data_IF_239385329795
#
_entry.id   IF_239385329795
#
_cell.length_a   1.000
_cell.length_b   1.000
_cell.length_c   1.000
_cell.angle_alpha   90.00
_cell.angle_beta   90.00
_cell.angle_gamma   90.00
#
_symmetry.space_group_name_H-M   'P 1'
#
loop_
_entity.id
_entity.type
_entity.pdbx_description
1 polymer ?
#
# COMPACT_ATOMS: atom_id res chain seq x y z
N UNK A 1 44.92 -48.24 41.27
CA UNK A 1 44.34 -47.83 41.50
C UNK A 1 44.62 -45.83 40.94
N UNK A 2 44.71 -45.71 39.55
CA UNK A 2 45.70 -44.49 38.71
C UNK A 2 45.05 -44.04 38.57
N UNK A 3 45.24 -42.59 38.02
CA UNK A 3 44.77 -40.97 38.36
C UNK A 3 44.18 -41.03 36.94
N UNK A 4 42.96 -40.20 36.36
CA UNK A 4 42.28 -39.24 35.31
C UNK A 4 41.92 -38.41 35.82
N UNK A 5 42.21 -37.08 35.28
CA UNK A 5 41.22 -35.83 35.36
C UNK A 5 39.57 -35.79 34.46
N UNK A 6 38.87 -34.65 34.63
CA UNK A 6 38.65 -34.48 33.54
C UNK A 6 38.02 -32.93 33.12
N UNK A 7 38.61 -32.29 32.17
CA UNK A 7 38.40 -31.24 31.63
C UNK A 7 37.38 -29.97 32.17
N UNK A 8 37.47 -28.72 32.03
CA UNK A 8 36.68 -27.56 31.84
C UNK A 8 36.21 -27.62 30.56
N UNK A 9 34.81 -27.55 31.23
CA UNK A 9 33.84 -26.86 29.37
C UNK A 9 33.36 -25.72 30.08
N UNK A 10 33.47 -24.35 29.60
CA UNK A 10 32.35 -23.18 29.41
C UNK A 10 31.30 -23.36 28.37
N UNK A 11 30.18 -22.69 28.77
CA UNK A 11 29.05 -22.67 27.82
C UNK A 11 29.06 -21.58 26.87
N UNK A 12 29.16 -22.08 25.49
CA UNK A 12 29.17 -21.40 23.95
C UNK A 12 27.71 -20.70 24.04
N UNK A 13 27.49 -19.38 24.21
CA UNK A 13 26.52 -18.34 23.71
C UNK A 13 26.48 -18.58 22.01
N UNK A 14 25.04 -19.43 22.27
CA UNK A 14 24.50 -19.23 21.00
C UNK A 14 23.56 -18.04 19.97
N UNK A 15 24.20 -17.34 19.35
CA UNK A 15 24.23 -16.13 18.42
C UNK A 15 23.33 -17.02 17.72
N UNK A 16 22.25 -15.81 17.84
CA UNK A 16 20.86 -15.71 16.63
C UNK A 16 21.52 -15.42 15.22
N UNK A 17 21.44 -15.72 14.26
CA UNK A 17 21.63 -15.22 12.93
C UNK A 17 20.71 -14.44 12.45
N UNK A 18 20.83 -12.80 12.21
CA UNK A 18 20.53 -12.36 11.57
C UNK A 18 20.09 -12.50 10.03
N UNK A 19 18.86 -12.59 9.67
CA UNK A 19 18.71 -12.68 8.46
C UNK A 19 19.57 -12.03 7.37
N UNK A 20 19.83 -13.43 6.32
CA UNK A 20 20.92 -12.79 4.90
C UNK A 20 20.02 -11.68 4.24
N UNK A 21 20.40 -10.53 3.57
CA UNK A 21 19.98 -10.32 2.67
C UNK A 21 19.61 -10.83 1.15
N UNK A 22 18.53 -10.58 1.01
CA UNK A 22 17.95 -11.46 -0.59
C UNK A 22 18.03 -10.35 -1.58
N UNK A 23 18.67 -10.96 -2.26
CA UNK A 23 19.35 -10.13 -3.76
C UNK A 23 18.07 -9.30 -4.54
N UNK A 24 18.29 -8.06 -5.09
CA UNK A 24 17.12 -7.22 -5.72
C UNK A 24 17.49 -8.19 -7.12
N UNK A 25 16.28 -8.41 -7.51
CA UNK A 25 16.52 -9.57 -8.80
C UNK A 25 15.59 -8.09 -9.92
N UNK A 26 16.30 -7.50 -10.48
CA UNK A 26 15.97 -6.76 -11.83
C UNK A 26 15.49 -7.78 -12.85
N UNK A 27 14.54 -7.88 -12.76
CA UNK A 27 14.58 -8.91 -14.44
C UNK A 27 13.66 -7.78 -15.49
N UNK A 28 13.64 -6.58 -15.68
CA UNK A 28 12.78 -5.79 -16.51
C UNK A 28 13.68 -4.91 -17.13
N UNK A 29 14.71 -4.90 -17.43
CA UNK A 29 15.70 -3.77 -18.14
C UNK A 29 15.98 -2.31 -17.46
N UNK A 30 15.63 -2.50 -16.37
CA UNK A 30 15.49 -1.06 -15.30
C UNK A 30 16.85 -0.93 -14.58
N UNK A 31 17.06 0.00 -15.00
CA UNK A 31 18.64 0.14 -14.56
C UNK A 31 19.00 -0.55 -13.14
N UNK A 32 20.42 -1.15 -13.02
CA UNK A 32 20.97 -1.41 -11.85
C UNK A 32 21.31 -0.37 -11.06
N UNK A 33 21.44 -0.78 -9.70
CA UNK A 33 21.11 -0.20 -7.95
C UNK A 33 22.27 -0.44 -7.59
N UNK A 34 23.02 0.38 -6.86
CA UNK A 34 23.75 0.18 -5.85
C UNK A 34 23.15 0.19 -4.36
N UNK A 35 23.58 -0.93 -3.63
CA UNK A 35 22.41 -0.88 -2.50
C UNK A 35 23.09 0.01 -1.51
N UNK A 36 24.06 0.37 -1.55
CA UNK A 36 24.38 1.50 -0.68
C UNK A 36 24.47 3.09 -1.14
N UNK A 37 23.57 3.19 -1.49
CA UNK A 37 22.83 4.46 -1.30
C UNK A 37 21.81 4.79 -0.51
N UNK A 38 21.36 3.68 0.02
CA UNK A 38 20.12 3.80 1.45
C UNK A 38 20.23 2.90 2.62
N UNK A 39 21.11 3.63 3.46
CA UNK A 39 21.26 2.91 4.60
C UNK A 39 20.39 2.42 5.62
N UNK A 40 20.82 1.23 6.06
CA UNK A 40 19.62 0.30 6.53
C UNK A 40 18.54 1.54 7.51
N UNK A 41 17.28 1.05 7.82
CA UNK A 41 16.73 1.65 8.12
C UNK A 41 16.79 1.68 9.67
N UNK A 42 16.65 2.58 10.23
CA UNK A 42 16.64 2.36 12.12
C UNK A 42 15.84 2.27 12.51
N UNK A 43 16.07 0.87 13.51
CA UNK A 43 15.04 0.17 14.29
C UNK A 43 14.08 0.98 14.77
N UNK A 44 13.73 2.18 15.13
CA UNK A 44 12.62 3.28 16.09
C UNK A 44 11.91 3.38 14.70
N UNK A 45 12.22 3.35 13.07
CA UNK A 45 11.38 3.54 12.50
C UNK A 45 10.50 2.02 11.98
N UNK A 46 11.30 1.38 12.08
CA UNK A 46 10.67 -0.45 12.00
C UNK A 46 9.39 -0.75 13.04
N UNK A 47 10.22 0.15 14.31
CA UNK A 47 9.21 -0.29 15.37
C UNK A 47 8.16 0.45 15.72
N UNK A 48 7.90 1.47 15.53
CA UNK A 48 7.10 2.66 15.26
C UNK A 48 6.77 2.99 16.79
N UNK A 49 6.11 3.76 16.87
CA UNK A 49 5.34 4.24 18.14
C UNK A 49 4.76 3.06 19.22
N UNK A 50 4.93 3.51 20.78
CA UNK A 50 4.17 2.52 21.39
C UNK A 50 2.73 2.25 21.20
N UNK A 51 2.64 0.99 21.19
CA UNK A 51 0.57 0.89 20.54
C UNK A 51 0.54 0.75 19.56
N UNK A 52 1.54 0.72 18.53
CA UNK A 52 1.67 1.08 17.46
C UNK A 52 0.09 -0.03 16.62
N UNK A 53 0.61 -1.83 17.27
CA UNK A 53 -0.21 -2.67 16.95
C UNK A 53 -1.45 -2.60 17.48
N UNK A 54 -1.13 -2.41 18.92
CA UNK A 54 -2.76 -2.16 19.36
C UNK A 54 -3.52 -1.39 18.29
N UNK A 55 -2.78 -0.05 18.14
CA UNK A 55 -3.76 1.15 17.57
C UNK A 55 -4.37 0.04 16.57
N UNK A 56 -4.13 -0.36 15.30
CA UNK A 56 -4.31 -0.92 14.42
C UNK A 56 -5.15 -1.81 14.35
N UNK A 57 -4.90 -2.89 15.12
CA UNK A 57 -6.02 -4.44 15.49
C UNK A 57 -7.20 -3.39 15.97
N UNK A 58 -7.13 -2.95 16.55
CA UNK A 58 -8.62 -2.01 17.06
C UNK A 58 -9.47 -1.07 16.00
N UNK A 59 -8.66 -0.55 14.74
CA UNK A 59 -9.33 -0.39 13.69
C UNK A 59 -9.83 -1.53 12.96
N UNK A 60 -8.91 -2.35 12.83
CA UNK A 60 -9.24 -3.36 11.68
C UNK A 60 -10.68 -4.18 12.28
N UNK A 61 -10.57 -4.27 13.68
CA UNK A 61 -11.45 -4.85 14.64
C UNK A 61 -13.15 -3.96 13.65
N UNK A 62 -12.97 -3.02 14.12
CA UNK A 62 -14.35 -2.13 13.60
C UNK A 62 -14.84 -1.91 12.26
N UNK A 63 -13.00 -2.20 11.73
CA UNK A 63 -13.77 -2.38 9.91
C UNK A 63 -14.46 -4.11 9.55
N UNK A 64 -13.78 -4.91 10.67
CA UNK A 64 -14.46 -6.24 9.98
C UNK A 64 -15.69 -6.53 10.41
N UNK A 65 -16.04 -5.70 11.32
CA UNK A 65 -18.05 -6.12 12.09
C UNK A 65 -18.63 -5.33 10.94
N UNK A 66 -17.99 -4.67 10.20
CA UNK A 66 -18.93 -4.00 8.63
C UNK A 66 -19.62 -4.82 7.91
N UNK A 67 -20.87 -4.80 7.28
CA UNK A 67 -21.44 -5.92 6.23
C UNK A 67 -21.50 -4.33 5.00
N UNK A 68 -20.42 -4.52 4.00
CA UNK A 68 -20.41 -3.71 3.42
C UNK A 68 -21.44 -3.12 2.56
N UNK A 69 -22.68 -4.06 2.46
CA UNK A 69 -23.96 -4.64 1.48
C UNK A 69 -23.58 -4.14 0.14
N UNK A 70 -22.09 -4.53 -0.65
CA UNK A 70 -21.72 -4.24 -1.77
C UNK A 70 -22.93 -4.82 -3.00
N UNK A 71 -22.93 -3.33 -3.94
CA UNK A 71 -24.35 -3.91 -4.64
C UNK A 71 -23.67 -3.40 -6.51
N UNK A 72 -24.15 -3.77 -6.83
CA UNK A 72 -24.05 -3.33 -8.54
C UNK A 72 -24.80 -2.19 -8.64
N UNK A 73 -24.50 -1.17 -8.77
CA UNK A 73 -25.72 -0.07 -9.13
C UNK A 73 -25.84 -0.15 -10.92
N UNK A 74 -25.01 0.16 -11.66
CA UNK A 74 -25.27 0.74 -13.31
C UNK A 74 -24.13 0.14 -13.84
N UNK A 75 -24.57 -0.80 -15.06
CA UNK A 75 -23.47 -1.07 -16.20
C UNK A 75 -23.63 -0.12 -17.06
N UNK A 76 -22.10 0.72 -17.08
CA UNK A 76 -21.59 1.52 -17.94
C UNK A 76 -20.67 1.60 -19.28
N UNK A 77 -20.64 -0.10 -19.18
CA UNK A 77 -20.05 -0.55 -20.29
C UNK A 77 -19.66 -1.98 -21.01
N UNK A 78 -19.98 -2.24 -21.97
CA UNK A 78 -19.81 -3.49 -22.56
C UNK A 78 -18.52 -4.10 -23.45
N UNK A 79 -17.47 -3.76 -23.44
CA UNK A 79 -16.71 -3.49 -24.81
C UNK A 79 -15.34 -4.35 -24.13
N UNK A 80 -14.46 -4.32 -25.49
CA UNK A 80 -13.06 -5.39 -25.24
C UNK A 80 -13.40 -6.37 -24.67
N UNK A 81 -14.21 -7.40 -24.63
CA UNK A 81 -14.74 -8.61 -24.00
C UNK A 81 -14.59 -8.13 -22.17
N UNK A 82 -15.26 -7.29 -22.13
CA UNK A 82 -15.18 -6.40 -20.70
C UNK A 82 -16.38 -5.59 -19.93
N UNK A 83 -16.98 -5.96 -19.14
CA UNK A 83 -17.95 -5.70 -18.40
C UNK A 83 -17.24 -4.45 -17.05
N UNK A 84 -18.20 -2.93 -17.50
CA UNK A 84 -17.50 -1.80 -16.26
C UNK A 84 -18.71 -1.80 -15.98
N UNK A 85 -18.97 -1.94 -14.56
CA UNK A 85 -20.27 -1.27 -13.35
C UNK A 85 -19.89 -0.64 -12.10
N UNK A 86 -20.41 0.66 -11.96
CA UNK A 86 -20.55 1.15 -11.37
C UNK A 86 -21.31 0.90 -10.00
N UNK A 87 -20.66 0.68 -8.51
CA UNK A 87 -20.75 0.02 -7.42
C UNK A 87 -21.16 0.66 -6.34
N UNK A 88 -21.53 0.46 -5.51
CA UNK A 88 -21.60 1.35 -4.07
C UNK A 88 -21.54 0.13 -2.89
N UNK A 89 -21.03 0.30 -1.80
CA UNK A 89 -20.98 -0.43 -0.71
C UNK A 89 -20.99 0.51 0.47
N UNK A 90 -21.43 0.06 2.31
CA UNK A 90 -20.60 1.04 3.35
C UNK A 90 -19.50 0.74 3.78
N UNK A 91 -18.80 1.77 4.34
CA UNK A 91 -17.74 1.25 5.55
C UNK A 91 -17.85 2.02 7.04
N UNK A 92 -16.38 1.97 7.60
CA UNK A 92 -16.94 2.57 8.56
C UNK A 92 -17.87 3.86 8.87
N UNK A 93 -18.22 4.11 10.25
CA UNK A 93 -18.76 5.17 10.59
C UNK A 93 -19.94 5.59 9.70
N UNK A 94 -20.71 4.53 8.95
CA UNK A 94 -22.27 4.78 8.48
C UNK A 94 -21.90 5.17 6.97
N UNK A 95 -20.81 5.44 6.70
CA UNK A 95 -20.48 6.33 5.17
C UNK A 95 -20.75 5.39 4.40
N UNK A 96 -21.50 5.35 2.87
CA UNK A 96 -21.49 4.91 1.84
C UNK A 96 -20.05 5.46 0.63
N UNK A 97 -19.55 4.80 0.03
CA UNK A 97 -18.58 5.17 -0.71
C UNK A 97 -19.45 4.05 -2.00
N UNK A 98 -18.15 4.85 -3.42
CA UNK A 98 -18.79 3.81 -4.78
C UNK A 98 -17.64 3.81 -5.29
N UNK A 99 -17.56 3.05 -6.33
CA UNK A 99 -16.21 2.84 -7.10
C UNK A 99 -16.67 2.19 -8.52
N UNK A 100 -15.57 1.52 -9.56
CA UNK A 100 -16.27 0.85 -10.17
C UNK A 100 -15.56 -0.89 -10.57
N UNK A 101 -16.08 -1.63 -10.64
CA UNK A 101 -16.05 -3.14 -10.97
C UNK A 101 -15.42 -3.01 -12.62
N UNK A 102 -14.60 -3.52 -12.95
CA UNK A 102 -14.32 -4.11 -14.29
C UNK A 102 -13.92 -5.40 -14.51
N UNK A 103 -14.76 -6.65 -15.41
CA UNK A 103 -15.13 -8.07 -15.12
C UNK A 103 -14.77 -8.43 -16.14
N UNK A 104 -14.15 -10.00 -16.76
CA UNK A 104 -14.51 -10.58 -17.98
C UNK A 104 -16.05 -10.67 -18.33
N UNK A 105 -16.36 -10.22 -19.58
CA UNK A 105 -17.73 -10.47 -19.87
C UNK A 105 -18.09 -11.85 -20.41
N UNK A 106 -17.49 -12.89 -19.97
CA UNK A 106 -17.46 -13.88 -20.17
C UNK A 106 -16.28 -15.18 -19.36
N UNK A 107 -17.17 -16.08 -19.44
CA UNK A 107 -16.36 -16.75 -18.72
C UNK A 107 -16.11 -16.87 -17.23
N UNK A 108 -15.50 -17.29 -16.19
CA UNK A 108 -15.59 -17.31 -14.74
C UNK A 108 -14.72 -16.11 -14.04
N UNK A 109 -14.70 -15.89 -12.81
CA UNK A 109 -14.30 -14.86 -12.65
C UNK A 109 -13.67 -15.73 -11.17
N UNK A 110 -12.26 -15.91 -10.96
CA UNK A 110 -11.41 -16.67 -10.01
C UNK A 110 -10.45 -15.83 -9.35
N UNK A 111 -10.46 -14.39 -9.71
CA UNK A 111 -9.21 -13.35 -8.91
C UNK A 111 -10.37 -12.46 -9.32
N UNK A 112 -9.55 -12.02 -7.80
CA UNK A 112 -10.37 -9.97 -7.57
C UNK A 112 -9.18 -8.99 -6.99
N UNK A 113 -9.12 -8.12 -8.23
CA UNK A 113 -7.88 -7.01 -7.54
C UNK A 113 -8.44 -5.59 -6.89
N UNK A 114 -7.72 -5.71 -5.96
CA UNK A 114 -8.35 -3.92 -5.40
C UNK A 114 -7.48 -3.40 -5.61
N UNK A 115 -7.94 -2.09 -6.18
CA UNK A 115 -6.73 -0.93 -6.87
C UNK A 115 -7.00 0.46 -5.75
N UNK A 116 -6.36 0.79 -5.44
CA UNK A 116 -6.37 1.96 -4.56
C UNK A 116 -5.68 2.92 -5.32
N UNK A 117 -6.48 4.25 -5.54
CA UNK A 117 -5.98 5.70 -6.41
C UNK A 117 -4.97 6.13 -5.74
N UNK A 118 -4.18 7.36 -6.68
CA UNK A 118 -4.29 8.45 -5.94
C UNK A 118 -4.65 9.43 -5.36
N UNK A 119 -4.26 10.59 -4.53
CA UNK A 119 -5.00 11.23 -4.25
C UNK A 119 -6.10 12.35 -5.29
N UNK A 120 -6.32 12.01 -6.27
CA UNK A 120 -7.11 12.89 -7.36
C UNK A 120 -8.15 12.21 -6.82
N UNK A 121 -8.23 10.83 -6.12
CA UNK A 121 -9.54 9.93 -6.94
C UNK A 121 -9.27 9.31 -7.54
N UNK A 122 -10.62 8.52 -7.93
CA UNK A 122 -10.77 7.61 -9.49
C UNK A 122 -11.90 8.59 -10.06
N UNK A 123 -12.06 8.35 -11.72
CA UNK A 123 -13.20 9.00 -12.27
C UNK A 123 -13.87 7.56 -13.19
N UNK A 124 -13.17 6.66 -13.12
CA UNK A 124 -13.18 5.30 -13.69
C UNK A 124 -12.43 3.94 -13.36
N UNK A 125 -12.68 2.74 -13.96
CA UNK A 125 -11.84 2.19 -13.69
C UNK A 125 -10.10 2.45 -14.09
N UNK A 126 -9.38 1.75 -13.59
CA UNK A 126 -8.36 2.26 -13.74
C UNK A 126 -7.87 1.17 -15.51
N UNK A 127 -7.48 1.19 -15.93
CA UNK A 127 -6.49 0.23 -17.30
C UNK A 127 -6.65 -0.84 -17.04
N UNK A 128 -7.11 -1.87 -17.20
CA UNK A 128 -6.67 -3.55 -17.18
C UNK A 128 -5.32 -3.85 -16.86
N UNK A 129 -4.97 -5.08 -15.78
CA UNK A 129 -3.35 -5.48 -15.85
C UNK A 129 -3.64 -6.68 -16.97
N UNK A 130 -4.59 -6.92 -17.67
CA UNK A 130 -4.70 -8.16 -18.41
C UNK A 130 -4.60 -9.35 -18.17
N UNK A 131 -4.46 -9.84 -16.71
CA UNK A 131 -4.76 -10.72 -16.28
C UNK A 131 -6.47 -11.76 -16.45
N UNK A 132 -6.05 -12.81 -16.71
CA UNK A 132 -7.07 -14.12 -17.11
C UNK A 132 -8.10 -13.74 -15.55
N UNK A 133 -9.30 -14.09 -16.35
CA UNK A 133 -10.28 -14.53 -15.21
C UNK A 133 -10.52 -13.36 -14.13
N UNK A 134 -10.01 -12.42 -14.15
CA UNK A 134 -9.80 -11.49 -12.91
C UNK A 134 -10.69 -9.91 -12.95
N UNK A 135 -11.08 -10.21 -11.87
CA UNK A 135 -11.99 -8.72 -11.86
C UNK A 135 -11.38 -7.81 -11.47
N UNK A 136 -11.48 -5.95 -11.90
CA UNK A 136 -10.56 -5.21 -10.91
C UNK A 136 -11.56 -4.23 -10.20
N UNK A 137 -11.68 -4.11 -8.63
CA UNK A 137 -12.59 -3.03 -7.80
C UNK A 137 -11.40 -1.90 -7.64
N UNK A 138 -11.86 -0.82 -8.16
CA UNK A 138 -11.43 0.58 -8.19
C UNK A 138 -12.42 1.24 -7.04
N UNK A 139 -12.56 1.18 -5.67
CA UNK A 139 -12.91 1.58 -4.52
C UNK A 139 -12.54 3.41 -4.84
N UNK A 140 -12.83 4.17 -4.33
CA UNK A 140 -13.17 5.66 -4.00
C UNK A 140 -12.83 5.94 -2.60
N UNK A 141 -11.52 5.82 -1.99
CA UNK A 141 -11.62 6.01 -0.92
C UNK A 141 -12.52 7.48 -0.56
N UNK A 142 -12.16 7.81 1.43
CA UNK A 142 -13.76 8.51 2.12
C UNK A 142 -12.83 9.61 1.38
N UNK A 143 -13.92 10.84 1.49
CA UNK A 143 -13.38 12.25 1.30
C UNK A 143 -12.40 12.39 -0.35
N UNK A 144 -12.47 12.08 -1.30
CA UNK A 144 -11.77 12.04 -2.60
C UNK A 144 -12.83 12.50 -3.34
N UNK A 145 -12.83 12.92 -4.17
CA UNK A 145 -13.67 12.99 -5.22
C UNK A 145 -14.62 12.17 -6.35
N UNK A 146 -15.62 12.20 -6.87
CA UNK A 146 -16.63 11.19 -7.53
C UNK A 146 -17.05 10.36 -6.24
N UNK A 147 -16.82 9.65 -6.25
CA UNK A 147 -17.37 8.49 -5.48
C UNK A 147 -16.94 7.71 -3.83
N UNK A 148 -16.10 9.03 -3.48
CA UNK A 148 -15.79 8.73 -2.04
C UNK A 148 -15.99 9.95 -1.37
N UNK A 149 -16.89 11.29 -1.68
CA UNK A 149 -17.43 12.30 -0.98
C UNK A 149 -18.22 12.29 0.08
N UNK A 150 -17.52 12.24 1.08
CA UNK A 150 -18.14 12.57 2.67
C UNK A 150 -18.05 14.04 3.38
N UNK A 151 -19.07 14.59 3.70
CA UNK A 151 -19.50 15.77 4.09
C UNK A 151 -18.42 16.62 5.04
N UNK A 152 -17.99 17.75 5.07
CA UNK A 152 -16.95 18.04 6.23
C UNK A 152 -15.30 17.64 5.42
N UNK A 153 -15.15 15.89 4.42
CA UNK A 153 -14.16 15.77 4.85
C UNK A 153 -13.09 16.75 3.39
N UNK A 154 -12.08 17.59 3.39
CA UNK A 154 -11.53 17.95 1.76
C UNK A 154 -11.36 17.09 0.80
N UNK A 155 -11.59 17.36 -0.31
CA UNK A 155 -11.83 16.80 -1.60
C UNK A 155 -10.72 17.15 -2.25
N UNK A 156 -9.32 17.88 -1.78
CA UNK A 156 -7.88 17.98 -2.66
C UNK A 156 -6.97 17.26 -1.28
N UNK A 157 -5.70 16.41 -2.15
CA UNK A 157 -4.94 16.04 -1.22
C UNK A 157 -4.33 16.69 -0.26
N UNK A 158 -3.93 18.05 -0.27
CA UNK A 158 -2.79 18.98 0.45
C UNK A 158 -4.12 19.15 1.83
N UNK A 159 -5.27 19.45 1.97
CA UNK A 159 -5.87 19.73 2.96
C UNK A 159 -6.75 18.27 3.61
N UNK A 160 -6.88 17.15 2.60
CA UNK A 160 -7.68 16.10 2.63
C UNK A 160 -6.38 15.14 3.96
N UNK A 161 -5.27 15.25 3.73
CA UNK A 161 -4.26 15.02 4.66
C UNK A 161 -4.24 15.56 5.76
N UNK A 162 -4.80 16.67 5.98
CA UNK A 162 -4.38 17.15 7.27
C UNK A 162 -5.94 16.84 8.20
N UNK A 163 -6.74 16.35 7.38
CA UNK A 163 -8.05 16.39 8.29
C UNK A 163 -8.34 15.43 9.15
N UNK A 164 -8.72 15.87 10.53
CA UNK A 164 -8.35 15.43 11.73
C UNK A 164 -6.69 14.63 12.25
N UNK A 165 -6.13 15.40 11.89
CA UNK A 165 -4.68 15.51 12.02
C UNK A 165 -4.33 15.11 13.70
N UNK A 166 -4.65 16.23 14.30
CA UNK A 166 -4.33 16.48 15.24
C UNK A 166 -4.83 15.50 16.65
N UNK A 167 -5.24 14.33 15.97
CA UNK A 167 -5.35 12.74 16.80
C UNK A 167 -5.36 12.26 15.81
N UNK A 168 -5.17 10.77 16.25
CA UNK A 168 -4.70 9.34 15.60
C UNK A 168 -6.13 8.94 15.40
N UNK A 169 -6.71 8.91 16.22
CA UNK A 169 -8.30 8.17 15.96
C UNK A 169 -9.27 9.27 15.29
N UNK A 170 -8.88 10.41 14.83
CA UNK A 170 -9.63 11.44 14.13
C UNK A 170 -8.98 11.43 12.71
N UNK A 171 -8.09 10.82 12.51
CA UNK A 171 -6.99 11.72 11.22
C UNK A 171 -7.40 10.42 10.37
N UNK A 172 -7.78 11.27 9.15
CA UNK A 172 -8.45 10.42 8.02
C UNK A 172 -8.16 9.39 7.32
N UNK A 173 -6.74 8.98 7.42
CA UNK A 173 -5.56 7.79 6.60
C UNK A 173 -6.53 7.03 7.43
N UNK A 174 -6.74 6.98 9.16
CA UNK A 174 -7.18 6.24 9.90
C UNK A 174 -8.19 5.33 9.14
N UNK A 175 -9.12 6.16 8.64
CA UNK A 175 -10.83 5.53 7.97
C UNK A 175 -10.12 5.16 6.43
N UNK A 176 -9.00 5.91 5.50
CA UNK A 176 -9.04 5.51 4.59
C UNK A 176 -8.27 3.87 4.52
N UNK A 177 -7.64 3.76 5.33
CA UNK A 177 -7.53 2.06 5.67
C UNK A 177 -8.30 1.06 6.19
N UNK A 178 -8.71 1.54 6.68
CA UNK A 178 -10.52 1.01 6.77
C UNK A 178 -11.37 0.39 5.41
N UNK A 179 -11.81 2.05 5.20
CA UNK A 179 -12.24 1.55 3.70
C UNK A 179 -11.38 0.30 2.47
N UNK A 180 -10.00 0.37 2.93
CA UNK A 180 -9.14 -0.42 2.20
C UNK A 180 -9.62 -1.97 2.31
N UNK A 181 -9.75 -2.06 3.52
CA UNK A 181 -10.37 -3.42 4.37
C UNK A 181 -11.69 -3.75 4.25
N UNK A 182 -12.80 -2.64 3.92
CA UNK A 182 -13.74 -3.21 3.68
C UNK A 182 -13.94 -3.03 2.13
N UNK A 183 -13.16 -2.33 1.63
CA UNK A 183 -13.46 -2.68 -0.13
C UNK A 183 -12.81 -4.10 -0.38
N UNK A 184 -11.89 -4.61 0.11
CA UNK A 184 -11.86 -6.22 -0.10
C UNK A 184 -12.69 -6.99 0.42
N UNK A 185 -13.43 -6.79 1.55
CA UNK A 185 -14.84 -7.45 1.57
C UNK A 185 -16.00 -7.29 0.72
N UNK A 186 -15.97 -5.98 0.20
CA UNK A 186 -16.70 -5.69 -0.84
C UNK A 186 -16.34 -6.61 -2.15
N UNK A 187 -15.71 -6.34 -2.49
CA UNK A 187 -15.12 -6.93 -3.47
C UNK A 187 -14.83 -8.50 -3.51
N UNK A 188 -14.92 -9.14 -2.19
CA UNK A 188 -15.69 -10.41 -2.40
C UNK A 188 -16.68 -11.02 -2.21
N UNK A 189 -17.61 -9.84 -2.11
CA UNK A 189 -19.31 -10.09 -1.85
C UNK A 189 -19.89 -9.85 -3.13
N UNK A 190 -18.99 -8.94 -4.55
CA UNK A 190 -19.06 -8.44 -5.39
C UNK A 190 -19.25 -9.76 -6.68
N UNK A 191 -17.51 -10.63 -5.98
CA UNK A 191 -17.32 -11.94 -6.85
C UNK A 191 -16.99 -12.79 -5.75
N UNK A 192 -18.37 -13.56 -5.79
CA UNK A 192 -18.06 -14.67 -4.98
C UNK A 192 -17.65 -15.86 -5.50
N UNK A 193 -16.61 -15.52 -6.79
CA UNK A 193 -16.14 -16.76 -7.44
C UNK A 193 -14.72 -16.89 -6.79
N UNK A 194 -14.19 -15.82 -6.57
CA UNK A 194 -12.86 -14.99 -6.57
C UNK A 194 -12.83 -16.12 -5.46
N UNK A 195 -11.64 -16.91 -5.74
CA UNK A 195 -10.27 -17.93 -5.12
C UNK A 195 -8.90 -17.13 -4.40
N UNK A 196 -8.52 -16.11 -5.32
CA UNK A 196 -7.71 -15.24 -5.31
C UNK A 196 -7.85 -14.06 -4.73
N UNK A 197 -7.13 -13.11 -4.08
CA UNK A 197 -7.28 -11.86 -3.93
C UNK A 197 -6.23 -10.73 -3.70
N UNK A 198 -6.31 -9.74 -5.12
CA UNK A 198 -4.13 -8.55 -4.86
C UNK A 198 -5.07 -7.77 -4.45
N UNK A 199 -3.71 -7.18 -4.36
CA UNK A 199 -4.04 -5.31 -4.15
C UNK A 199 -2.82 -4.75 -4.75
N UNK A 200 -3.72 -4.07 -5.75
CA UNK A 200 -2.47 -2.69 -6.11
C UNK A 200 -2.38 -0.96 -5.61
N UNK A 201 -1.76 -0.56 -5.02
CA UNK A 201 -2.03 1.04 -4.96
C UNK A 201 -0.79 1.74 -5.43
N UNK A 202 -1.25 3.34 -5.73
CA UNK A 202 -0.31 4.37 -6.33
C UNK A 202 -0.44 5.33 -5.12
N UNK A 203 0.80 6.06 -5.14
CA UNK A 203 1.25 6.70 -4.55
C UNK A 203 0.44 7.36 -3.37
N UNK A 204 -0.83 8.08 -2.95
CA UNK A 204 -1.72 7.98 -1.44
C UNK A 204 -2.29 6.33 -1.74
N UNK A 205 -2.37 5.64 -2.37
CA UNK A 205 -3.11 4.55 -2.29
C UNK A 205 -1.80 2.82 -2.09
N UNK A 206 -0.98 3.41 -2.45
CA UNK A 206 0.16 3.08 -2.43
C UNK A 206 0.48 2.68 -0.91
N UNK A 207 1.25 4.37 -0.09
CA UNK A 207 0.82 4.31 0.97
C UNK A 207 -0.04 3.77 2.03
N UNK A 208 -1.56 4.15 1.93
CA UNK A 208 -2.59 3.79 2.24
C UNK A 208 -2.92 1.77 2.17
N UNK A 209 -2.36 0.99 1.03
CA UNK A 209 -2.00 -0.62 0.77
C UNK A 209 -1.06 -0.69 1.63
N UNK A 210 -0.09 -0.04 2.11
CA UNK A 210 1.52 -0.57 3.10
C UNK A 210 0.76 -0.15 4.12
N UNK A 211 -0.24 0.67 5.16
CA UNK A 211 -0.85 0.55 6.15
C UNK A 211 -1.76 -0.43 6.14
N UNK A 212 -2.30 -0.73 5.66
CA UNK A 212 -3.75 -2.31 5.50
C UNK A 212 -3.10 -3.74 5.52
N UNK A 213 -2.06 -3.67 4.38
CA UNK A 213 -1.39 -5.58 4.13
C UNK A 213 -1.06 -6.00 5.54
N UNK A 214 -0.67 -5.41 6.78
CA UNK A 214 0.00 -5.99 7.58
C UNK A 214 -1.55 -6.99 8.91
N UNK A 215 -2.33 -6.45 8.24
CA UNK A 215 -3.67 -7.18 9.20
C UNK A 215 -4.47 -8.03 7.93
N UNK A 216 -4.26 -8.12 6.90
CA UNK A 216 -4.62 -8.44 5.95
C UNK A 216 -4.58 -9.60 4.86
N UNK A 217 -4.58 -10.72 5.63
CA UNK A 217 -4.48 -11.87 5.33
C UNK A 217 -5.23 -12.78 4.35
N UNK A 218 -5.74 -12.09 3.96
CA UNK A 218 -7.21 -12.46 2.93
C UNK A 218 -5.68 -12.49 1.11
N UNK A 219 -5.02 -11.02 1.48
CA UNK A 219 -4.49 -10.26 0.45
C UNK A 219 -3.17 -11.50 -0.06
N UNK A 220 -3.26 -12.34 -1.29
CA UNK A 220 -2.30 -13.24 -1.87
C UNK A 220 -1.02 -12.55 -2.32
N UNK A 221 -1.13 -11.62 -3.34
CA UNK A 221 0.33 -10.52 -3.19
C UNK A 221 -0.64 -8.79 -3.55
N UNK A 222 1.02 -8.01 -3.34
CA UNK A 222 0.24 -6.99 -3.65
C UNK A 222 1.52 -6.30 -4.79
N UNK A 223 1.21 -4.94 -5.32
CA UNK A 223 1.79 -4.34 -6.02
C UNK A 223 1.90 -3.02 -5.75
N UNK A 224 3.00 -2.13 -4.99
CA UNK A 224 3.10 -0.68 -4.52
C UNK A 224 3.69 0.07 -5.42
N UNK A 225 3.19 1.26 -5.92
CA UNK A 225 3.69 2.55 -6.80
C UNK A 225 3.63 3.71 -6.17
N UNK A 226 5.07 3.85 -6.42
CA UNK A 226 5.38 4.92 -5.71
C UNK A 226 4.90 5.30 -4.16
N UNK A 227 4.77 4.21 -3.21
CA UNK A 227 4.32 4.87 -2.12
C UNK A 227 4.84 5.55 -1.24
N UNK A 228 3.42 6.23 -0.64
CA UNK A 228 3.43 7.32 0.17
C UNK A 228 3.63 6.99 1.35
N UNK A 229 3.74 8.29 2.50
CA UNK A 229 3.78 8.03 3.88
C UNK A 229 5.02 7.42 4.40
N UNK A 230 5.88 6.85 3.87
CA UNK A 230 6.99 6.14 4.41
C UNK A 230 7.38 6.67 4.76
N UNK A 231 8.28 6.78 6.48
CA UNK A 231 9.68 7.37 6.90
C UNK A 231 9.41 8.83 7.07
N UNK A 232 8.11 9.05 8.23
CA UNK A 232 7.80 10.23 8.60
C UNK A 232 9.24 10.75 8.95
N UNK A 233 9.75 10.45 9.74
CA UNK A 233 11.10 11.20 10.31
C UNK A 233 11.86 11.85 9.56
N UNK A 234 12.18 11.12 7.98
CA UNK A 234 12.95 11.62 7.35
C UNK A 234 12.39 12.58 6.22
N UNK A 235 11.19 12.11 5.68
CA UNK A 235 9.58 12.96 5.05
C UNK A 235 9.70 14.20 5.50
N UNK A 236 9.44 14.71 6.83
CA UNK A 236 9.42 15.72 7.51
C UNK A 236 10.60 16.65 7.50
N UNK A 237 11.72 16.02 6.89
CA UNK A 237 12.46 16.87 6.49
C UNK A 237 12.76 17.45 5.60
N UNK A 238 12.04 16.50 4.17
CA UNK A 238 12.45 16.78 3.34
C UNK A 238 11.09 17.47 2.61
N UNK A 239 11.43 18.63 1.82
CA UNK A 239 10.33 19.35 1.20
C UNK A 239 10.04 18.99 -0.03
N UNK A 240 8.88 18.78 -0.18
CA UNK A 240 8.23 17.95 -1.48
C UNK A 240 6.77 19.15 -1.99
N UNK A 241 6.20 18.36 -2.87
CA UNK A 241 5.16 18.93 -3.55
C UNK A 241 3.76 18.53 -2.84
N UNK A 242 2.87 18.81 -2.92
CA UNK A 242 1.25 18.49 -2.27
C UNK A 242 0.97 17.88 -1.04
N UNK A 243 0.18 16.69 -0.87
CA UNK A 243 0.51 16.36 0.57
C UNK A 243 1.48 15.97 1.34
N UNK A 244 2.40 15.78 1.38
CA UNK A 244 3.60 15.86 1.96
C UNK A 244 4.30 17.04 2.29
N UNK A 245 4.19 18.22 1.83
CA UNK A 245 4.59 19.74 2.02
C UNK A 245 3.54 20.20 3.21
N UNK A 246 1.85 19.83 3.01
CA UNK A 246 1.16 19.97 3.78
C UNK A 246 1.12 19.72 5.08
N UNK A 247 1.47 18.00 5.04
CA UNK A 247 2.19 17.56 6.85
C UNK A 247 3.24 18.03 7.26
N UNK A 248 4.20 18.42 6.68
CA UNK A 248 5.56 18.97 6.90
C UNK A 248 5.13 20.42 7.88
N UNK A 249 4.15 21.35 6.87
CA UNK A 249 4.37 22.61 7.34
C UNK A 249 3.49 22.44 8.73
N UNK A 250 2.13 21.55 8.61
CA UNK A 250 1.16 21.10 10.16
C UNK A 250 2.68 21.28 11.32
N UNK A 251 3.01 20.02 11.01
CA UNK A 251 4.32 19.62 11.86
C UNK A 251 5.40 20.50 12.81
N UNK A 252 5.75 21.64 11.06
CA UNK A 252 6.66 22.91 12.05
C UNK A 252 5.45 23.75 12.70
N UNK A 253 4.48 23.52 12.43
CA UNK A 253 3.01 24.79 13.37
C UNK A 253 2.56 24.21 14.89
N UNK A 254 2.80 22.61 14.88
CA UNK A 254 2.37 22.13 15.46
C UNK A 254 3.08 20.59 16.17
N UNK A 255 4.19 20.75 16.44
CA UNK A 255 5.03 19.83 16.42
C UNK A 255 4.26 18.29 17.20
N UNK A 256 3.39 18.56 17.91
CA UNK A 256 2.45 17.44 18.56
C UNK A 256 2.09 16.26 16.94
N UNK A 257 1.63 17.29 15.82
CA UNK A 257 1.45 16.53 14.73
C UNK A 257 2.56 15.24 14.18
N UNK A 258 3.64 15.55 14.57
CA UNK A 258 4.43 14.09 14.51
C UNK A 258 4.41 13.05 15.46
N UNK A 259 3.71 12.91 16.45
CA UNK A 259 3.39 11.63 17.88
C UNK A 259 2.13 11.08 16.69
N UNK A 260 1.44 11.80 16.38
CA UNK A 260 -0.20 11.23 15.14
C UNK A 260 0.61 10.60 14.12
N UNK A 261 1.23 11.14 13.00
CA UNK A 261 1.63 10.40 11.88
C UNK A 261 2.61 9.54 11.95
N UNK A 262 3.08 9.60 13.04
CA UNK A 262 3.93 7.92 13.77
C UNK A 262 3.29 7.22 13.69
N UNK A 263 1.89 7.09 13.59
CA UNK A 263 0.81 5.40 13.40
C UNK A 263 0.51 5.57 12.48
N UNK A 264 1.00 6.70 10.95
CA UNK A 264 0.41 6.18 9.71
C UNK A 264 1.49 6.26 9.01
N UNK A 265 2.45 5.60 9.51
CA UNK A 265 4.12 5.46 9.08
C UNK A 265 3.98 4.27 7.80
N UNK A 266 4.10 4.01 6.65
CA UNK A 266 3.76 3.06 5.91
C UNK A 266 5.13 2.44 5.57
N UNK A 267 6.05 2.61 6.02
CA UNK A 267 7.78 2.09 6.18
C UNK A 267 7.43 1.14 7.45
N UNK A 268 7.13 1.74 8.60
CA UNK A 268 6.60 0.95 10.04
C UNK A 268 5.76 -0.06 9.62
N UNK A 269 4.57 -0.10 9.05
CA UNK A 269 3.93 -0.88 8.85
C UNK A 269 4.70 -1.83 7.60
N UNK A 270 5.29 -1.76 6.92
CA UNK A 270 5.55 -2.34 5.62
C UNK A 270 6.41 -3.97 6.47
N UNK A 271 7.07 -2.98 7.80
CA UNK A 271 8.04 -4.20 8.68
C UNK A 271 7.18 -5.27 9.11
N UNK A 272 5.91 -5.29 9.52
CA UNK A 272 4.71 -6.05 9.78
C UNK A 272 4.44 -6.91 8.48
N UNK A 273 4.23 -6.56 7.00
CA UNK A 273 3.71 -7.16 6.20
C UNK A 273 4.37 -8.56 5.53
N UNK A 274 3.65 -9.59 5.62
CA UNK A 274 4.47 -10.92 5.33
C UNK A 274 3.90 -11.52 4.07
N UNK A 275 2.98 -11.20 3.39
CA UNK A 275 2.59 -11.00 1.48
C UNK A 275 3.53 -10.61 0.79
N UNK A 276 3.95 -11.57 -0.60
CA UNK A 276 4.43 -11.13 -1.60
C UNK A 276 4.24 -9.45 -1.89
N UNK A 277 5.18 -8.44 -2.13
CA UNK A 277 5.04 -6.98 -2.21
C UNK A 277 6.02 -6.85 -3.39
N UNK A 278 5.23 -6.65 -4.33
CA UNK A 278 6.39 -5.32 -5.59
C UNK A 278 6.34 -4.11 -5.69
N UNK A 279 7.35 -3.86 -5.25
CA UNK A 279 7.21 -1.90 -5.31
C UNK A 279 7.61 -1.49 -6.35
N UNK A 280 7.06 -0.23 -7.43
CA UNK A 280 7.85 0.33 -8.04
C UNK A 280 8.20 1.55 -7.12
N UNK A 281 9.35 2.17 -7.60
CA UNK A 281 9.78 3.20 -6.81
C UNK A 281 10.55 4.20 -7.69
N UNK A 282 10.84 5.70 -7.92
CA UNK A 282 12.07 6.44 -8.74
C UNK A 282 12.48 7.13 -8.02
N UNK A 283 13.52 7.00 -8.96
CA UNK A 283 14.79 7.96 -8.26
C UNK A 283 14.75 9.39 -8.42
N UNK A 284 14.06 10.08 -8.91
CA UNK A 284 13.49 11.68 -8.66
C UNK A 284 12.11 11.35 -8.43
N UNK A 285 11.32 12.16 -7.65
CA UNK A 285 9.75 12.35 -7.44
C UNK A 285 9.64 13.47 -6.81
N UNK A 286 9.24 14.68 -7.21
CA UNK A 286 8.87 15.87 -6.57
C UNK A 286 7.37 15.63 -5.24
N UNK A 287 6.90 14.66 -5.74
CA UNK A 287 5.93 14.55 -4.41
C UNK A 287 5.85 13.86 -3.42
N UNK A 288 6.18 12.38 -4.12
CA UNK A 288 6.17 11.73 -3.11
C UNK A 288 8.54 11.43 -3.10
N UNK A 289 8.49 11.99 -2.18
CA UNK A 289 10.33 12.15 -2.12
C UNK A 289 10.78 10.48 -2.13
N UNK A 290 12.00 9.90 -3.15
CA UNK A 290 12.67 8.68 -2.82
C UNK A 290 12.30 7.95 -1.68
N UNK A 291 13.11 8.90 -0.87
CA UNK A 291 13.97 8.51 0.74
C UNK A 291 12.40 7.39 1.29
N UNK A 292 10.76 8.20 1.08
CA UNK A 292 9.90 7.49 1.52
C UNK A 292 9.66 6.44 0.79
N UNK A 293 9.86 6.49 -0.37
CA UNK A 293 9.21 5.38 -1.62
C UNK A 293 10.00 3.67 -1.20
N UNK A 294 11.24 4.38 -1.00
CA UNK A 294 12.54 3.09 -0.74
C UNK A 294 12.42 2.67 0.68
N UNK A 295 11.81 3.29 1.82
CA UNK A 295 11.62 3.14 3.29
C UNK A 295 10.78 2.14 2.90
N UNK A 296 9.53 2.51 2.19
CA UNK A 296 8.38 1.18 2.35
C UNK A 296 9.10 -0.15 2.42
N UNK A 297 9.78 0.10 0.77
CA UNK A 297 10.67 -1.75 0.14
C UNK A 297 11.31 -1.98 1.22
N UNK A 298 12.55 -1.12 1.51
CA UNK A 298 13.57 -1.98 2.46
C UNK A 298 13.16 -2.02 4.05
N UNK A 299 11.82 -1.78 4.05
CA UNK A 299 11.03 -1.86 5.59
C UNK A 299 10.43 -3.52 5.89
N UNK A 300 9.86 -3.92 4.01
CA UNK A 300 9.10 -5.14 4.05
C UNK A 300 9.30 -6.55 4.89
N UNK A 301 8.83 -6.62 5.89
CA UNK A 301 9.09 -8.36 6.40
C UNK A 301 9.13 -9.11 5.09
N UNK A 302 8.36 -9.20 4.50
CA UNK A 302 7.94 -9.85 3.70
C UNK A 302 8.89 -10.06 1.86
N UNK A 303 8.39 -11.55 1.30
CA UNK A 303 8.94 -11.52 -0.30
C UNK A 303 9.07 -10.18 -0.88
N UNK A 304 10.10 -9.64 -1.27
CA UNK A 304 9.88 -7.88 -2.22
C UNK A 304 10.41 -8.15 -3.58
N UNK A 305 10.31 -7.32 -4.58
CA UNK A 305 10.93 -7.05 -5.53
C UNK A 305 10.89 -5.54 -5.53
N UNK A 306 11.69 -4.78 -6.27
CA UNK A 306 11.81 -3.40 -6.60
C UNK A 306 12.06 -2.97 -7.79
N UNK A 307 10.66 -2.57 -8.46
CA UNK A 307 10.99 -2.14 -10.10
C UNK A 307 11.82 -0.44 -9.76
N UNK A 308 12.73 -0.23 -10.16
CA UNK A 308 13.35 1.26 -10.21
C UNK A 308 12.73 2.22 -11.95
N UNK A 309 11.64 3.04 -11.35
CA UNK A 309 11.36 3.95 -12.24
C UNK A 309 12.43 5.22 -12.79
N UNK A 310 12.67 6.00 -13.37
CA UNK A 310 13.70 7.10 -14.29
C UNK A 310 13.19 8.23 -13.35
N UNK A 311 11.77 8.65 -13.24
CA UNK A 311 10.87 9.48 -12.37
C UNK A 311 9.60 9.26 -12.13
N UNK A 312 9.22 9.59 -10.59
CA UNK A 312 7.43 9.88 -10.41
C UNK A 312 7.14 11.26 -10.57
N UNK A 313 6.26 11.43 -10.52
CA UNK A 313 5.02 12.79 -10.44
C UNK A 313 5.47 13.78 -11.15
N UNK A 314 6.16 13.55 -12.75
CA UNK A 314 7.14 14.22 -13.71
C UNK A 314 7.10 13.75 -15.03
N UNK A 315 6.97 14.99 -16.06
CA UNK A 315 6.75 14.32 -17.16
C UNK A 315 8.69 13.85 -17.76
N UNK A 316 9.09 13.08 -18.17
CA UNK A 316 10.20 12.39 -18.51
C UNK A 316 10.09 11.53 -20.00
N UNK A 317 10.98 11.53 -20.44
CA UNK A 317 10.89 11.39 -22.23
C UNK A 317 10.58 9.35 -22.25
N UNK A 318 10.70 8.41 -21.45
CA UNK A 318 10.72 7.11 -21.08
C UNK A 318 9.45 6.94 -20.61
N UNK A 319 8.81 7.85 -20.19
CA UNK A 319 7.57 7.53 -19.23
C UNK A 319 6.57 6.33 -19.49
N UNK A 320 6.27 6.36 -20.67
CA UNK A 320 4.65 5.56 -21.35
C UNK A 320 5.70 4.69 -21.20
N UNK A 321 7.24 3.96 -21.63
CA UNK A 321 7.55 2.92 -22.10
C UNK A 321 7.97 2.67 -20.35
N UNK A 322 8.28 3.07 -19.28
CA UNK A 322 8.14 2.53 -18.07
C UNK A 322 7.04 2.25 -17.47
N UNK A 323 6.04 2.83 -17.60
CA UNK A 323 4.62 2.46 -17.36
C UNK A 323 4.24 1.40 -17.89
N UNK A 324 4.18 0.88 -19.58
CA UNK A 324 4.34 -0.61 -19.83
C UNK A 324 5.08 -1.42 -19.13
N UNK A 325 6.20 -1.47 -18.77
CA UNK A 325 6.98 -2.42 -18.15
C UNK A 325 6.45 -2.96 -16.59
N UNK A 326 6.63 -1.38 -16.24
CA UNK A 326 5.58 -1.97 -14.49
C UNK A 326 4.54 -2.29 -14.88
N UNK A 327 3.24 -1.95 -15.67
CA UNK A 327 2.07 -2.74 -15.85
C UNK A 327 2.49 -3.97 -16.41
N UNK A 328 3.29 -4.78 -17.16
CA UNK A 328 3.96 -5.83 -17.30
C UNK A 328 4.46 -6.69 -16.19
N UNK A 329 5.24 -6.01 -15.46
CA UNK A 329 5.81 -6.69 -14.44
C UNK A 329 4.73 -6.85 -13.37
N UNK A 330 4.20 -6.10 -13.03
CA UNK A 330 2.60 -6.32 -11.98
C UNK A 330 2.17 -7.14 -12.18
N UNK A 331 1.74 -7.09 -13.74
CA UNK A 331 0.34 -8.31 -14.13
C UNK A 331 1.35 -9.78 -13.92
N UNK A 332 2.83 -9.95 -14.26
CA UNK A 332 4.06 -11.32 -13.86
C UNK A 332 3.90 -11.40 -12.26
N UNK A 333 4.32 -10.75 -11.40
CA UNK A 333 4.06 -11.01 -9.89
C UNK A 333 2.71 -11.03 -9.47
N UNK A 334 1.78 -10.62 -10.09
CA UNK A 334 0.24 -11.00 -9.37
C UNK A 334 -0.18 -12.39 -10.03
N UNK A 335 0.40 -12.72 -11.17
CA UNK A 335 0.46 -13.93 -11.94
C UNK A 335 1.06 -15.29 -11.35
N UNK A 336 2.07 -15.20 -10.73
CA UNK A 336 3.01 -15.94 -10.57
C UNK A 336 4.09 -16.07 -8.91
N UNK A 337 3.44 -15.25 -8.56
CA UNK A 337 4.37 -14.90 -7.54
C UNK A 337 5.58 -14.50 -7.38
N UNK A 338 6.01 -14.23 -6.20
CA UNK A 338 7.59 -14.58 -6.11
C UNK A 338 8.99 -15.55 -6.57
N UNK A 339 9.12 -15.27 -7.78
CA UNK A 339 10.09 -16.08 -8.30
C UNK A 339 11.56 -16.28 -7.07
N UNK A 340 11.33 -17.21 -6.31
CA UNK A 340 12.04 -17.84 -4.88
C UNK A 340 13.33 -18.59 -5.85
#
# INVERSE_FOLDING_TARGET
MSSAQPAVHSPTTSTESSPTPVPVTSSAGLGAFDADDFPPLGEAVLRGPDGFDAFWQVARDEALVVDPQAERVEVLSREDGRVVTRVRFRTTDGIELGGWLSEPAEGPVRRVVVRLHGYGGAEGPHDPLDLAETAELTPVLRGLPTLGLVDGIPTTGDLHVLHGIAHRDTYVHRGCVQDAWVSLTAALRLVPGAQRVDLTGSSFGGGIGALALPLEDRVTAACLDVPSFGNHPARLETPCAGSGESVRLAVLDDPSVRDVVAYFDAATAAARVRQPVLVSAARVDPVVPPVGQLSVYYALGGPRSLLLLTAGHSEYPEQEREERLMRAAYAEWLRTGPQI
#
